data_IF_810899949396
#
_entry.id   IF_810899949396
#
_cell.length_a   1.000
_cell.length_b   1.000
_cell.length_c   1.000
_cell.angle_alpha   90.00
_cell.angle_beta   90.00
_cell.angle_gamma   90.00
#
_symmetry.space_group_name_H-M   'P 1'
#
loop_
_entity.id
_entity.type
_entity.pdbx_description
1 polymer ?
#
# COMPACT_ATOMS: atom_id res chain seq x y z
N UNK A 1 -10.28 -18.45 12.83
CA UNK A 1 -10.51 -17.34 13.08
C UNK A 1 -11.76 -16.90 13.07
N UNK A 2 -12.63 -15.98 13.60
CA UNK A 2 -14.10 -15.85 13.73
C UNK A 2 -14.22 -14.60 11.76
N UNK A 3 -15.25 -14.75 11.50
CA UNK A 3 -15.38 -13.70 10.39
C UNK A 3 -15.49 -12.37 11.04
N UNK A 4 -15.69 -12.27 12.36
CA UNK A 4 -15.73 -11.02 13.16
C UNK A 4 -14.56 -10.12 13.84
N UNK A 5 -13.61 -11.22 13.76
CA UNK A 5 -12.33 -10.94 13.46
C UNK A 5 -11.60 -10.28 12.07
N UNK A 6 -11.68 -10.95 11.32
CA UNK A 6 -11.51 -11.13 10.23
C UNK A 6 -12.16 -9.24 9.51
N UNK A 7 -13.20 -9.11 9.78
CA UNK A 7 -13.79 -7.76 9.36
C UNK A 7 -13.56 -7.11 10.41
N UNK A 8 -13.35 -6.97 11.90
CA UNK A 8 -12.55 -5.80 12.77
C UNK A 8 -10.89 -5.27 11.61
N UNK A 9 -10.25 -6.50 11.45
CA UNK A 9 -9.16 -6.26 11.24
C UNK A 9 -9.27 -6.13 9.79
N UNK A 10 -10.07 -5.64 8.62
CA UNK A 10 -9.82 -4.86 7.70
C UNK A 10 -10.38 -3.84 7.99
N UNK A 11 -11.40 -2.99 8.72
CA UNK A 11 -12.06 -2.03 9.16
C UNK A 11 -11.22 -1.23 9.38
N UNK A 12 -10.38 -1.75 10.79
CA UNK A 12 -8.98 -1.18 11.36
C UNK A 12 -8.06 -0.94 10.43
N UNK A 13 -7.44 -1.27 9.54
CA UNK A 13 -6.72 -1.17 8.12
C UNK A 13 -7.17 -0.02 7.42
N UNK A 14 -8.43 -0.60 7.31
CA UNK A 14 -9.14 0.67 5.75
C UNK A 14 -9.23 2.31 6.56
N UNK A 15 -9.40 2.01 8.36
CA UNK A 15 -9.46 3.52 8.83
C UNK A 15 -8.38 4.19 9.28
N UNK A 16 -7.52 3.28 9.72
CA UNK A 16 -5.91 3.86 9.46
C UNK A 16 -5.10 4.12 8.34
N UNK A 17 -5.48 3.02 6.86
CA UNK A 17 -5.22 3.82 5.84
C UNK A 17 -5.95 5.33 5.33
N UNK A 18 -7.13 5.46 6.05
CA UNK A 18 -8.00 7.06 4.97
C UNK A 18 -7.48 7.94 6.52
N UNK A 19 -7.08 7.56 7.17
CA UNK A 19 -6.41 8.50 8.23
C UNK A 19 -5.08 9.07 8.20
N UNK A 20 -4.00 8.03 7.96
CA UNK A 20 -3.21 7.83 7.26
C UNK A 20 -2.94 9.34 6.20
N UNK A 21 -4.02 9.09 5.08
CA UNK A 21 -4.13 10.07 3.88
C UNK A 21 -4.17 11.05 4.08
N UNK A 22 -5.51 11.22 4.29
CA UNK A 22 -6.48 12.44 5.70
C UNK A 22 -5.18 13.09 6.20
N UNK A 23 -3.97 13.05 6.93
CA UNK A 23 -3.41 13.85 7.75
C UNK A 23 -2.59 13.95 6.77
N UNK A 24 -1.69 13.02 5.63
CA UNK A 24 -0.69 13.33 4.90
C UNK A 24 -1.36 14.22 3.81
N UNK A 25 -2.13 14.26 2.48
CA UNK A 25 -2.76 14.69 1.68
C UNK A 25 -2.58 16.30 2.17
N UNK A 26 -3.06 17.06 3.17
CA UNK A 26 -3.28 18.36 3.10
C UNK A 26 -1.93 19.19 2.74
N UNK A 27 -0.95 18.49 4.03
CA UNK A 27 0.64 18.66 3.89
C UNK A 27 1.43 18.34 2.84
N UNK A 28 1.07 17.39 1.80
CA UNK A 28 1.43 17.32 0.57
C UNK A 28 0.81 18.45 -0.35
N UNK A 29 -0.25 19.18 -0.34
CA UNK A 29 -0.60 20.29 -1.29
C UNK A 29 -0.15 21.14 -0.90
N UNK A 30 -0.20 21.97 0.72
CA UNK A 30 0.27 23.05 1.35
C UNK A 30 1.86 23.04 0.86
N UNK A 31 2.76 22.51 0.99
CA UNK A 31 4.17 22.40 0.65
C UNK A 31 4.40 22.28 -1.05
N UNK A 32 3.35 21.74 -1.58
CA UNK A 32 3.92 21.86 -3.15
C UNK A 32 3.44 22.40 -4.19
N UNK A 33 2.35 23.13 -3.84
CA UNK A 33 1.41 24.18 -4.60
C UNK A 33 1.91 25.42 -5.66
N UNK A 34 3.13 26.28 -5.06
CA UNK A 34 3.75 26.84 -4.77
C UNK A 34 5.00 27.01 -5.36
N UNK A 35 6.30 25.66 -5.74
CA UNK A 35 7.25 25.87 -5.91
C UNK A 35 7.27 24.41 -6.90
N UNK A 36 8.57 25.03 -8.23
CA UNK A 36 9.58 24.89 -8.85
C UNK A 36 10.22 23.34 -8.45
N UNK A 37 10.06 22.41 -9.08
CA UNK A 37 10.82 20.87 -8.76
C UNK A 37 12.01 20.65 -8.21
N UNK A 38 12.80 21.19 -6.86
CA UNK A 38 13.59 20.79 -6.16
C UNK A 38 13.43 19.34 -5.50
N UNK A 39 14.19 18.78 -5.76
CA UNK A 39 14.53 17.34 -4.90
C UNK A 39 14.55 17.56 -3.52
N UNK A 40 13.54 18.10 -2.53
CA UNK A 40 13.63 18.06 -1.08
C UNK A 40 12.42 17.82 -0.89
N UNK A 41 11.76 17.25 0.23
CA UNK A 41 10.63 16.69 0.89
C UNK A 41 9.66 16.23 0.33
N UNK A 42 10.02 16.55 -1.38
CA UNK A 42 8.69 16.27 -2.01
C UNK A 42 8.68 14.62 -2.95
N UNK A 43 10.13 14.28 -2.49
CA UNK A 43 10.40 12.61 -2.95
C UNK A 43 9.60 12.08 -1.65
N UNK A 44 9.45 12.17 -0.16
CA UNK A 44 8.85 11.70 0.54
C UNK A 44 7.46 12.14 0.56
N UNK A 45 7.04 12.38 -0.09
CA UNK A 45 5.89 13.26 -0.30
C UNK A 45 5.15 12.68 -1.95
N UNK A 46 6.08 12.64 -2.88
CA UNK A 46 5.68 11.44 -4.31
C UNK A 46 6.11 10.21 -3.72
N UNK A 47 6.23 9.82 -2.98
CA UNK A 47 6.56 8.28 -2.18
C UNK A 47 5.26 7.84 -1.38
N UNK A 48 4.07 8.82 -0.93
CA UNK A 48 2.75 8.31 -0.39
C UNK A 48 1.60 8.03 -1.64
N UNK A 49 1.64 8.16 -2.54
CA UNK A 49 1.03 7.57 -3.68
C UNK A 49 1.23 6.33 -3.89
N UNK A 50 1.91 6.00 -4.48
CA UNK A 50 2.74 4.39 -4.53
C UNK A 50 2.38 3.60 -3.32
N UNK A 51 2.84 4.21 -2.21
CA UNK A 51 2.15 3.27 -0.85
C UNK A 51 1.36 3.36 -0.90
N UNK A 52 -0.16 4.03 -1.07
CA UNK A 52 -1.65 4.46 -0.93
C UNK A 52 -2.13 3.28 -1.43
N UNK A 53 -1.84 3.34 -3.00
CA UNK A 53 -2.17 2.39 -4.25
C UNK A 53 -1.77 0.78 -3.81
N UNK A 54 -0.58 0.34 -3.41
CA UNK A 54 -0.43 -0.74 -2.71
C UNK A 54 -1.28 -1.24 -1.84
N UNK A 55 -1.59 -0.12 -0.52
CA UNK A 55 -2.62 -0.86 0.89
C UNK A 55 -4.03 -0.75 -0.23
N UNK A 56 -4.34 0.17 -1.37
CA UNK A 56 -5.82 -0.11 -1.42
C UNK A 56 -5.56 -1.90 -1.85
N UNK A 57 -4.44 -2.11 -3.41
CA UNK A 57 -4.55 -3.30 -3.99
C UNK A 57 -3.98 -4.50 -2.86
N UNK A 58 -3.52 -4.50 -2.17
CA UNK A 58 -3.48 -5.47 -0.81
C UNK A 58 -4.96 -5.59 -0.28
N UNK A 59 -5.65 -4.99 0.15
CA UNK A 59 -6.88 -4.97 0.73
C UNK A 59 -8.01 -5.23 -0.22
N UNK A 60 -8.21 -4.99 -1.41
CA UNK A 60 -9.03 -5.90 -2.64
C UNK A 60 -8.00 -6.81 -2.61
N UNK A 61 -7.44 -7.69 -2.81
CA UNK A 61 -7.36 -9.34 -2.53
C UNK A 61 -7.40 -9.85 -1.56
N UNK A 62 -6.97 -9.43 -0.52
CA UNK A 62 -7.70 -9.43 0.84
C UNK A 62 -9.01 -9.97 1.19
N UNK A 63 -9.57 -9.27 0.46
CA UNK A 63 -11.67 -9.24 0.86
C UNK A 63 -11.69 -10.54 -0.56
N UNK A 64 -10.85 -10.98 -1.55
CA UNK A 64 -11.27 -11.94 -2.30
C UNK A 64 -11.00 -13.81 -1.80
N UNK A 65 -9.78 -13.47 -0.91
CA UNK A 65 -9.19 -14.62 -0.07
C UNK A 65 -10.44 -15.50 0.92
N UNK A 66 -10.24 -16.53 1.33
CA UNK A 66 -11.12 -16.85 2.55
C UNK A 66 -9.97 -16.93 3.66
N UNK A 67 -8.96 -16.47 3.40
CA UNK A 67 -7.99 -16.75 4.54
C UNK A 67 -7.00 -15.50 4.42
N UNK A 68 -6.45 -14.89 5.48
CA UNK A 68 -5.38 -14.06 6.32
C UNK A 68 -4.07 -14.32 5.12
N UNK A 69 -3.65 -13.33 4.61
CA UNK A 69 -2.67 -13.39 3.40
C UNK A 69 -1.51 -13.14 4.39
N UNK A 70 -0.25 -13.42 4.70
CA UNK A 70 0.69 -13.04 5.21
C UNK A 70 1.71 -12.72 4.27
N UNK A 71 1.23 -13.11 3.10
CA UNK A 71 2.44 -12.42 1.71
C UNK A 71 1.91 -11.07 1.42
N UNK A 72 0.74 -10.71 1.53
CA UNK A 72 0.38 -9.47 1.57
C UNK A 72 0.28 -8.36 2.24
N UNK A 73 0.76 -9.02 3.95
CA UNK A 73 1.57 -8.33 4.93
C UNK A 73 2.79 -7.80 4.80
N UNK A 74 3.43 -8.50 4.22
CA UNK A 74 4.85 -8.31 3.69
C UNK A 74 5.06 -7.42 2.68
N UNK A 75 4.60 -7.77 1.83
CA UNK A 75 4.31 -6.41 0.89
C UNK A 75 4.50 -5.17 0.95
N UNK A 76 3.28 -4.59 2.59
CA UNK A 76 3.25 -3.88 2.93
C UNK A 76 4.26 -3.34 4.05
N UNK A 77 4.80 -4.39 5.15
CA UNK A 77 5.97 -4.05 5.87
C UNK A 77 7.11 -3.87 5.01
N UNK A 78 7.76 -4.43 3.86
CA UNK A 78 8.65 -4.28 3.34
C UNK A 78 8.42 -3.07 2.53
N UNK A 79 7.29 -2.42 2.14
CA UNK A 79 7.50 -0.84 1.65
C UNK A 79 7.60 0.25 2.15
N UNK A 80 6.30 -0.01 3.56
CA UNK A 80 6.90 0.90 4.73
C UNK A 80 8.04 0.69 5.27
N UNK A 81 9.16 -0.19 5.56
CA UNK A 81 9.85 0.01 6.27
C UNK A 81 11.10 0.73 5.21
N UNK A 82 11.28 0.67 3.73
CA UNK A 82 11.41 1.05 2.83
C UNK A 82 11.25 2.23 2.62
N UNK A 83 10.33 2.97 2.85
CA UNK A 83 9.54 4.52 3.07
C UNK A 83 9.90 5.13 4.21
N UNK A 84 9.80 4.57 5.43
CA UNK A 84 10.61 4.80 7.01
C UNK A 84 12.02 5.22 6.85
N UNK A 85 13.31 3.67 6.59
CA UNK A 85 14.18 4.20 6.15
C UNK A 85 15.14 5.30 5.60
N UNK A 86 14.15 5.46 4.50
CA UNK A 86 14.32 6.92 3.71
C UNK A 86 13.86 8.42 4.37
N UNK A 87 12.99 8.06 5.25
CA UNK A 87 12.71 9.11 5.73
C UNK A 87 14.37 9.12 6.99
N UNK A 88 14.22 8.45 7.73
CA UNK A 88 15.40 8.17 8.83
C UNK A 88 16.85 8.68 7.99
N UNK A 89 16.85 8.16 7.02
CA UNK A 89 18.16 8.81 6.28
C UNK A 89 18.22 9.97 5.35
N UNK A 90 17.31 10.73 5.68
CA UNK A 90 17.18 11.83 5.19
C UNK A 90 18.31 12.97 4.79
N UNK A 91 18.82 12.86 5.86
CA UNK A 91 20.35 13.62 5.79
C UNK A 91 21.45 13.00 5.36
N UNK A 92 21.21 11.67 5.00
CA UNK A 92 22.12 11.05 4.58
C UNK A 92 21.78 10.61 2.93
N UNK A 93 21.94 11.88 2.14
CA UNK A 93 21.45 11.81 0.40
C UNK A 93 21.65 10.65 0.08
N UNK A 94 22.74 10.06 -0.40
CA UNK A 94 22.66 8.48 -1.02
C UNK A 94 22.12 7.26 -0.43
N UNK A 95 21.65 7.54 0.57
CA UNK A 95 21.37 6.33 1.46
C UNK A 95 19.41 6.56 1.37
N UNK A 96 19.23 7.77 1.48
CA UNK A 96 17.58 8.15 1.50
C UNK A 96 17.21 7.98 -0.17
N UNK A 97 18.04 8.34 -0.76
CA UNK A 97 17.72 8.27 -2.38
C UNK A 97 17.54 6.33 -2.75
N UNK A 98 18.42 5.97 -2.09
CA UNK A 98 18.59 4.36 -2.03
C UNK A 98 17.22 3.36 -1.53
N UNK A 99 16.93 4.30 -0.38
CA UNK A 99 15.90 3.31 0.13
C UNK A 99 14.50 4.13 -0.11
N UNK A 100 14.45 5.58 -0.95
CA UNK A 100 13.05 5.59 -1.08
C UNK A 100 12.93 4.94 -2.94
N UNK A 101 14.15 4.62 -3.64
CA UNK A 101 13.97 3.75 -4.59
C UNK A 101 13.48 2.43 -4.79
N UNK A 102 13.92 2.09 -3.31
CA UNK A 102 13.77 0.09 -3.04
C UNK A 102 12.33 0.45 -2.47
N UNK A 103 11.64 1.63 -2.24
CA UNK A 103 10.49 1.63 -1.61
C UNK A 103 9.05 1.95 -3.18
N UNK A 104 9.52 2.22 -4.00
CA UNK A 104 9.12 2.67 -5.14
C UNK A 104 9.14 1.32 -5.99
N UNK A 105 10.31 0.86 -6.11
CA UNK A 105 10.33 -0.42 -7.00
C UNK A 105 9.60 -1.50 -5.85
N UNK A 106 9.07 -1.56 -4.84
CA UNK A 106 8.63 -2.63 -3.97
C UNK A 106 7.11 -2.10 -4.08
N UNK A 107 6.51 -0.77 -4.01
CA UNK A 107 5.23 -0.72 -4.42
C UNK A 107 4.90 -1.24 -5.59
N UNK A 108 5.60 -0.56 -7.07
CA UNK A 108 5.44 -1.32 -8.12
C UNK A 108 5.12 -2.40 -8.47
N UNK A 109 6.36 -3.25 -8.04
CA UNK A 109 6.55 -4.85 -8.18
C UNK A 109 5.21 -5.46 -7.37
N UNK A 110 4.73 -5.20 -6.01
CA UNK A 110 3.98 -5.62 -5.56
C UNK A 110 2.70 -5.39 -6.01
N UNK A 111 1.82 -4.37 -6.76
CA UNK A 111 1.18 -3.55 -7.48
C UNK A 111 0.60 -4.50 -8.29
N UNK A 112 1.62 -4.23 -9.33
CA UNK A 112 1.97 -5.15 -10.62
C UNK A 112 1.10 -6.66 -10.25
N UNK A 113 1.83 -7.93 -9.06
CA UNK A 113 1.83 -8.55 -8.43
C UNK A 113 0.43 -8.97 -8.36
N UNK A 114 -0.26 -7.69 -7.43
CA UNK A 114 -1.54 -7.69 -6.97
C UNK A 114 -2.57 -7.80 -8.04
N UNK A 115 -2.30 -6.92 -9.10
CA UNK A 115 -3.53 -6.65 -10.44
C UNK A 115 -3.46 -8.37 -10.74
N UNK A 116 -2.43 -9.13 -10.93
CA UNK A 116 -2.22 -10.31 -12.02
C UNK A 116 -3.20 -11.23 -11.07
N UNK A 117 -3.03 -11.41 -9.77
CA UNK A 117 -3.41 -12.55 -8.96
C UNK A 117 -5.08 -11.95 -8.48
N UNK A 118 -5.61 -11.07 -8.20
CA UNK A 118 -6.69 -10.55 -8.45
C UNK A 118 -7.78 -11.09 -8.90
N UNK A 119 -7.22 -10.82 -10.35
CA UNK A 119 -7.89 -11.84 -11.47
C UNK A 119 -8.10 -13.10 -11.59
N UNK A 120 -7.17 -13.48 -11.13
CA UNK A 120 -7.32 -15.26 -10.40
C UNK A 120 -8.18 -15.73 -9.61
N UNK A 121 -7.79 -14.63 -8.76
CA UNK A 121 -8.85 -14.94 -7.09
C UNK A 121 -10.33 -14.39 -7.47
N UNK A 122 -10.38 -13.35 -8.05
CA UNK A 122 -11.98 -13.33 -8.53
C UNK A 122 -12.60 -13.92 -9.56
N UNK A 123 -12.27 -14.75 -10.18
CA UNK A 123 -12.99 -15.92 -10.87
C UNK A 123 -12.79 -16.97 -10.31
N UNK A 124 -11.79 -17.42 -9.34
CA UNK A 124 -12.28 -18.64 -8.10
C UNK A 124 -13.17 -18.16 -7.45
N UNK A 125 -13.37 -17.25 -6.98
CA UNK A 125 -14.49 -16.81 -5.99
C UNK A 125 -15.57 -16.31 -6.90
N UNK A 126 -15.95 -16.19 -8.12
CA UNK A 126 -16.90 -15.95 -9.13
C UNK A 126 -17.53 -17.65 -9.18
N UNK A 127 -16.67 -18.32 -9.75
CA UNK A 127 -16.81 -19.88 -9.82
C UNK A 127 -17.36 -20.80 -8.49
N UNK A 128 -17.07 -20.24 -6.99
CA UNK A 128 -17.73 -20.76 -6.10
C UNK A 128 -19.16 -20.45 -5.86
N UNK A 129 -19.17 -18.73 -6.30
CA UNK A 129 -20.50 -18.34 -6.03
C UNK A 129 -21.60 -19.05 -6.64
N UNK A 130 -20.88 -19.47 -7.86
CA UNK A 130 -21.88 -20.13 -8.84
C UNK A 130 -21.90 -20.82 -8.77
N UNK A 131 -21.64 -22.33 -8.11
CA UNK A 131 -22.17 -23.40 -7.29
C UNK A 131 -22.43 -23.55 -5.88
N UNK A 132 -22.22 -22.16 -5.08
CA UNK A 132 -23.49 -22.43 -4.15
C UNK A 132 -24.84 -21.80 -4.62
N UNK A 133 -25.09 -21.29 -5.95
CA UNK A 133 -26.52 -21.03 -6.52
C UNK A 133 -26.96 -21.84 -6.75
N UNK A 134 -26.42 -23.05 -7.27
CA UNK A 134 -26.67 -24.32 -8.20
C UNK A 134 -27.53 -25.76 -7.28
#
# INVERSE_FOLDING_TARGET
MSRLLSSLGLLSYVLLAALALLWWAPNFFAVNLHRWPDLDYRYVAATGVPYALLLISVAARQSLMPRFSVQLVFQVVLAGLALFLGIIAFDYLPQAVFFCAMHLLLCAASLLWNLVQYRRELMAWNKRQAALRA
#
